data_IF_766056839649
#
_entry.id   IF_766056839649
#
_cell.length_a   1.000
_cell.length_b   1.000
_cell.length_c   1.000
_cell.angle_alpha   90.00
_cell.angle_beta   90.00
_cell.angle_gamma   90.00
#
_symmetry.space_group_name_H-M   'P 1'
#
loop_
_entity.id
_entity.type
_entity.pdbx_description
1 polymer ?
#
# COMPACT_ATOMS: atom_id res chain seq x y z
N UNK A 1 10.40 -20.40 -2.40
CA UNK A 1 10.42 -19.34 -2.24
C UNK A 1 11.18 -18.57 -1.11
N UNK A 2 12.26 -17.74 -0.84
CA UNK A 2 12.46 -17.35 0.39
C UNK A 2 11.46 -16.15 1.23
N UNK A 3 11.63 -16.17 2.31
CA UNK A 3 10.90 -14.75 3.00
C UNK A 3 11.48 -14.07 4.12
N UNK A 4 11.41 -13.22 4.05
CA UNK A 4 11.95 -11.99 4.92
C UNK A 4 11.48 -11.24 6.06
N UNK A 5 11.87 -11.03 7.07
CA UNK A 5 10.85 -10.39 8.06
C UNK A 5 10.80 -8.52 7.07
N UNK A 6 9.38 -7.90 8.06
CA UNK A 6 9.52 -6.49 7.18
C UNK A 6 10.57 -5.85 8.20
N UNK A 7 11.76 -5.94 7.97
CA UNK A 7 12.51 -4.77 8.63
C UNK A 7 12.88 -5.17 9.88
N UNK A 8 12.61 -4.82 10.82
CA UNK A 8 12.99 -5.32 12.50
C UNK A 8 11.27 -6.54 13.09
N UNK A 9 10.41 -6.25 12.01
CA UNK A 9 8.62 -6.23 12.47
C UNK A 9 8.92 -7.52 12.57
N UNK A 10 7.77 -8.73 13.10
CA UNK A 10 7.55 -9.86 12.76
C UNK A 10 6.69 -10.37 11.47
N UNK A 11 6.45 -9.53 10.63
CA UNK A 11 5.66 -9.91 9.33
C UNK A 11 6.68 -10.44 8.83
N UNK A 12 6.33 -11.74 8.19
CA UNK A 12 7.51 -12.17 7.54
C UNK A 12 6.76 -11.81 5.60
N UNK A 13 7.64 -11.52 4.90
CA UNK A 13 7.27 -11.02 2.94
C UNK A 13 8.22 -12.18 1.71
N UNK A 14 7.28 -12.76 1.36
CA UNK A 14 8.49 -13.35 0.49
C UNK A 14 9.21 -12.20 -0.44
N UNK A 15 10.57 -12.27 -1.01
CA UNK A 15 11.55 -11.36 -1.91
C UNK A 15 10.92 -11.03 -3.17
N UNK A 16 10.75 -11.75 -3.27
CA UNK A 16 9.50 -11.25 -4.78
C UNK A 16 7.69 -10.97 -4.15
N UNK A 17 7.62 -9.68 -5.11
CA UNK A 17 5.89 -9.78 -4.52
C UNK A 17 5.27 -9.20 -5.83
N UNK A 18 4.01 -9.54 -5.92
CA UNK A 18 3.56 -9.11 -7.32
C UNK A 18 2.91 -7.69 -7.30
N UNK A 19 3.15 -6.89 -8.65
CA UNK A 19 2.21 -5.48 -8.63
C UNK A 19 1.52 -4.89 -9.48
N UNK A 20 -0.05 -4.84 -9.06
CA UNK A 20 -0.80 -4.23 -9.95
C UNK A 20 -0.92 -3.37 -11.02
N UNK A 21 0.28 -2.29 -11.01
CA UNK A 21 0.36 -1.48 -11.83
C UNK A 21 -0.01 -1.49 -13.13
N UNK A 22 1.21 -2.08 -13.61
CA UNK A 22 0.86 -2.72 -15.29
C UNK A 22 -0.36 -3.36 -15.66
N UNK A 23 -1.00 -3.55 -14.63
CA UNK A 23 -2.56 -4.80 -15.27
C UNK A 23 -3.21 -3.93 -15.96
N UNK A 24 -3.38 -4.32 -17.32
CA UNK A 24 -4.22 -3.76 -17.92
C UNK A 24 -5.46 -4.47 -17.97
N UNK A 25 -6.41 -4.21 -17.58
CA UNK A 25 -7.66 -4.54 -17.12
C UNK A 25 -8.67 -4.61 -18.58
N UNK A 26 -8.04 -3.85 -19.62
CA UNK A 26 -9.24 -3.50 -20.81
C UNK A 26 -9.26 -4.31 -21.56
N UNK A 27 -7.99 -4.79 -21.88
CA UNK A 27 -7.70 -5.59 -22.35
C UNK A 27 -8.81 -7.18 -23.13
N UNK A 28 -9.11 -7.56 -24.29
CA UNK A 28 -9.82 -8.84 -24.15
C UNK A 28 -8.94 -10.20 -23.50
N UNK A 29 -8.79 -10.99 -22.53
CA UNK A 29 -8.54 -11.74 -21.85
C UNK A 29 -6.90 -11.13 -21.06
N UNK A 30 -6.90 -9.84 -20.72
CA UNK A 30 -5.76 -9.66 -19.59
C UNK A 30 -6.56 -9.51 -18.41
N UNK A 31 -7.53 -9.57 -17.92
CA UNK A 31 -7.90 -9.95 -16.73
C UNK A 31 -7.72 -11.47 -15.97
N UNK A 32 -7.79 -12.52 -17.19
CA UNK A 32 -7.81 -13.75 -17.27
C UNK A 32 -6.08 -14.06 -16.81
N UNK A 33 -5.24 -13.26 -17.89
CA UNK A 33 -3.85 -13.76 -18.01
C UNK A 33 -3.22 -13.12 -16.76
N UNK A 34 -3.54 -11.97 -16.15
CA UNK A 34 -3.98 -11.16 -15.02
C UNK A 34 -3.65 -12.39 -13.76
N UNK A 35 -5.03 -12.92 -13.62
CA UNK A 35 -5.26 -13.81 -12.65
C UNK A 35 -4.38 -15.11 -12.34
N UNK A 36 -4.34 -15.78 -13.60
CA UNK A 36 -3.26 -16.72 -14.30
C UNK A 36 -1.31 -16.65 -13.70
N UNK A 37 -1.63 -15.37 -13.76
CA UNK A 37 0.28 -14.59 -12.96
C UNK A 37 -0.19 -14.71 -11.94
N UNK A 38 -1.13 -14.08 -10.76
CA UNK A 38 -1.26 -14.18 -9.18
C UNK A 38 -1.70 -15.53 -9.03
N UNK A 39 -2.14 -16.47 -9.33
CA UNK A 39 -2.29 -17.73 -9.22
C UNK A 39 -0.71 -18.54 -9.09
N UNK A 40 -0.07 -18.07 -10.63
CA UNK A 40 0.91 -18.97 -10.38
C UNK A 40 1.77 -18.16 -9.32
N UNK A 41 2.40 -16.99 -9.02
CA UNK A 41 3.15 -16.25 -8.28
C UNK A 41 2.47 -16.68 -6.58
N UNK A 42 1.65 -17.09 -6.30
CA UNK A 42 1.18 -17.91 -5.45
C UNK A 42 1.05 -19.18 -4.94
N UNK A 43 1.43 -20.01 -5.73
CA UNK A 43 1.72 -21.07 -6.13
C UNK A 43 2.91 -21.64 -5.68
N UNK A 44 4.00 -20.81 -6.44
CA UNK A 44 5.36 -20.67 -6.54
C UNK A 44 6.22 -20.03 -5.17
N UNK A 45 5.18 -19.57 -4.57
CA UNK A 45 5.11 -19.12 -2.85
C UNK A 45 5.54 -17.77 -2.51
N UNK A 46 4.71 -16.53 -3.49
CA UNK A 46 4.63 -15.64 -3.52
C UNK A 46 3.15 -15.11 -2.29
N UNK A 47 3.94 -14.42 -1.56
CA UNK A 47 3.15 -14.07 -0.24
C UNK A 47 2.53 -12.67 -0.21
N UNK A 48 2.70 -11.99 -1.30
CA UNK A 48 3.46 -10.68 -1.22
C UNK A 48 2.83 -9.72 -2.61
N UNK A 49 1.43 -9.07 -1.98
CA UNK A 49 0.17 -8.67 -3.78
C UNK A 49 0.36 -7.11 -3.49
N UNK A 50 0.73 -6.34 -4.07
CA UNK A 50 1.22 -4.77 -3.83
C UNK A 50 -0.16 -3.99 -5.05
N UNK A 51 -0.67 -3.14 -4.60
CA UNK A 51 -1.74 -1.95 -5.38
C UNK A 51 -1.86 -0.87 -5.06
N UNK A 52 -2.55 -0.20 -5.34
CA UNK A 52 -2.18 1.37 -4.81
C UNK A 52 -4.23 1.96 -5.39
N UNK A 53 -4.93 3.24 -4.95
CA UNK A 53 -6.21 3.18 -4.81
C UNK A 53 -6.50 3.93 -6.06
N UNK A 54 -5.02 4.75 -7.15
CA UNK A 54 -5.20 5.60 -8.43
C UNK A 54 -5.12 4.24 -9.12
N UNK A 55 -4.63 3.21 -8.93
CA UNK A 55 -4.33 2.03 -9.87
C UNK A 55 -5.74 1.79 -10.92
N UNK A 56 -5.39 1.94 -12.07
CA UNK A 56 -6.74 1.78 -13.01
C UNK A 56 -8.19 2.37 -12.45
N UNK A 57 -7.50 3.65 -11.92
CA UNK A 57 -8.80 4.19 -11.04
C UNK A 57 -9.50 3.46 -10.26
N UNK A 58 -9.22 2.51 -9.16
CA UNK A 58 -9.60 1.65 -8.55
C UNK A 58 -9.87 0.27 -8.83
N UNK A 59 -9.85 -0.15 -10.06
CA UNK A 59 -10.78 -0.92 -10.50
C UNK A 59 -9.21 -2.14 -10.01
N UNK A 60 -7.75 -1.77 -10.30
CA UNK A 60 -6.96 -2.87 -9.94
C UNK A 60 -6.94 -3.47 -8.60
N UNK A 61 -7.50 -2.42 -7.68
CA UNK A 61 -7.81 -3.04 -6.28
C UNK A 61 -9.11 -4.14 -6.28
N UNK A 62 -10.08 -4.10 -6.99
CA UNK A 62 -11.46 -4.56 -7.41
C UNK A 62 -10.50 -6.07 -7.99
N UNK A 63 -10.24 -5.98 -8.83
CA UNK A 63 -9.35 -7.08 -9.34
C UNK A 63 -8.72 -7.93 -8.44
N UNK A 64 -7.22 -7.18 -7.66
CA UNK A 64 -6.92 -7.95 -7.00
C UNK A 64 -7.84 -8.86 -5.82
N UNK A 65 -8.50 -8.04 -5.04
CA UNK A 65 -9.47 -8.59 -4.19
C UNK A 65 -10.18 -9.66 -4.38
N UNK A 66 -10.72 -9.58 -5.66
CA UNK A 66 -10.92 -10.97 -6.26
C UNK A 66 -10.49 -11.66 -6.93
N UNK A 67 -9.13 -11.57 -6.60
CA UNK A 67 -8.07 -12.58 -7.03
C UNK A 67 -7.46 -13.25 -5.89
N UNK A 68 -7.37 -12.86 -4.98
CA UNK A 68 -7.49 -13.97 -3.68
C UNK A 68 -8.00 -13.81 -2.82
N UNK A 69 -9.42 -13.73 -3.48
CA UNK A 69 -10.65 -14.17 -2.31
C UNK A 69 -10.60 -15.81 -2.20
N UNK A 70 -10.35 -16.52 -2.78
CA UNK A 70 -10.15 -17.76 -3.09
C UNK A 70 -8.64 -18.53 -2.03
N UNK A 71 -7.99 -17.77 -1.84
CA UNK A 71 -7.14 -17.80 -1.16
C UNK A 71 -7.35 -17.55 0.92
N UNK A 72 -6.99 -17.87 1.97
CA UNK A 72 -7.26 -17.48 3.17
C UNK A 72 -6.40 -16.54 3.35
N UNK A 73 -6.81 -15.21 3.84
CA UNK A 73 -6.49 -14.34 4.33
C UNK A 73 -4.81 -14.47 5.15
N UNK A 74 -4.86 -14.93 5.98
CA UNK A 74 -3.68 -15.40 6.64
C UNK A 74 -2.65 -15.81 5.66
N UNK A 75 -2.23 -16.66 4.51
CA UNK A 75 -1.63 -17.04 3.61
C UNK A 75 -0.87 -15.59 2.90
N UNK A 76 -1.21 -14.22 2.82
CA UNK A 76 -1.08 -13.39 2.13
C UNK A 76 -0.97 -11.95 2.81
N UNK A 77 0.05 -11.02 2.24
CA UNK A 77 0.29 -9.89 2.32
C UNK A 77 0.08 -9.14 1.33
N UNK A 78 -0.88 -8.11 2.08
CA UNK A 78 -1.57 -6.85 0.83
C UNK A 78 -1.45 -5.25 0.93
N UNK A 79 -0.82 -4.46 0.12
CA UNK A 79 -0.49 -3.51 0.52
C UNK A 79 -1.19 -2.83 -0.56
N UNK A 80 -1.93 -1.50 0.16
CA UNK A 80 -2.46 -0.34 -1.13
C UNK A 80 -1.63 0.84 -0.77
N UNK A 81 -2.09 2.19 -1.39
CA UNK A 81 -1.41 3.09 -1.14
C UNK A 81 -2.51 4.61 -1.12
N UNK A 82 -2.10 5.69 -0.62
CA UNK A 82 -2.93 6.96 -1.09
C UNK A 82 -1.70 8.20 -1.36
N UNK A 83 -2.34 8.92 -2.18
CA UNK A 83 -1.89 10.12 -2.71
C UNK A 83 -2.21 10.78 -4.02
N UNK A 84 -2.22 9.92 -4.59
CA UNK A 84 -2.92 10.46 -6.61
C UNK A 84 -4.16 10.80 -6.65
N UNK A 85 -4.56 11.62 -7.56
CA UNK A 85 -5.84 12.24 -7.70
C UNK A 85 -6.70 10.74 -7.85
N UNK A 86 -8.56 10.59 -7.32
CA UNK A 86 -9.21 9.73 -7.56
C UNK A 86 -10.55 10.30 -8.06
N UNK A 87 -10.44 11.36 -8.16
CA UNK A 87 -11.65 12.42 -8.65
C UNK A 87 -10.76 13.80 -8.95
N UNK A 88 -12.02 14.64 -8.78
CA UNK A 88 -11.49 15.88 -9.62
C UNK A 88 -11.84 17.09 -8.83
N UNK A 89 -12.26 16.81 -7.18
CA UNK A 89 -12.51 16.99 -6.04
C UNK A 89 -11.26 17.87 -5.18
N UNK A 90 -11.36 18.92 -4.81
CA UNK A 90 -10.10 19.50 -4.22
C UNK A 90 -9.72 18.75 -3.16
N UNK A 91 -9.97 18.12 -2.44
CA UNK A 91 -9.86 16.91 -1.43
C UNK A 91 -10.15 15.31 -1.86
N UNK A 92 -9.70 15.46 -3.28
CA UNK A 92 -9.61 13.55 -4.11
C UNK A 92 -7.98 13.50 -4.52
N UNK A 93 -6.99 13.97 -3.29
CA UNK A 93 -5.75 13.89 -3.96
C UNK A 93 -4.83 14.10 -2.44
N UNK A 94 -4.07 13.79 -2.05
CA UNK A 94 -2.59 14.04 -1.15
C UNK A 94 -3.37 13.30 -0.07
N UNK A 95 -2.07 13.57 0.94
CA UNK A 95 -2.32 12.96 2.60
C UNK A 95 -2.86 14.32 3.88
N UNK A 96 -3.63 14.73 3.62
CA UNK A 96 -5.05 14.98 4.58
C UNK A 96 -5.35 14.23 5.07
N UNK A 97 -5.41 14.01 6.45
CA UNK A 97 -6.57 13.12 7.36
C UNK A 97 -7.81 12.61 6.65
N UNK A 98 -8.70 13.39 5.66
CA UNK A 98 -9.85 13.21 5.04
C UNK A 98 -9.71 12.04 4.03
N UNK A 99 -8.75 12.61 3.46
CA UNK A 99 -8.08 11.56 1.72
C UNK A 99 -7.92 10.81 2.71
N UNK A 100 -6.62 10.19 3.64
CA UNK A 100 -6.71 8.85 3.92
C UNK A 100 -7.44 7.88 4.48
N UNK A 101 -8.49 8.63 5.24
CA UNK A 101 -9.37 8.32 5.55
C UNK A 101 -10.91 7.53 4.36
N UNK A 102 -10.65 8.37 4.18
CA UNK A 102 -11.75 7.91 3.09
C UNK A 102 -11.41 7.17 2.03
N UNK A 103 -9.88 7.28 1.15
CA UNK A 103 -9.51 6.23 0.31
C UNK A 103 -9.05 4.60 1.04
N UNK A 104 -8.33 5.04 2.53
CA UNK A 104 -8.60 3.67 2.98
C UNK A 104 -9.74 2.95 3.00
N UNK A 105 -11.21 3.22 3.74
CA UNK A 105 -12.16 2.63 3.48
C UNK A 105 -12.81 2.58 1.91
N UNK A 106 -12.68 2.95 1.07
CA UNK A 106 -12.47 2.70 -0.60
C UNK A 106 -11.84 1.68 -0.65
N UNK A 107 -10.62 1.68 -0.47
CA UNK A 107 -9.55 0.35 -0.75
C UNK A 107 -10.02 -1.11 0.63
N UNK A 108 -10.40 -1.06 0.83
CA UNK A 108 -11.14 -1.66 1.86
C UNK A 108 -12.52 -2.61 1.17
N UNK A 109 -13.09 -1.31 0.85
CA UNK A 109 -14.73 -1.84 -0.08
C UNK A 109 -13.79 -2.24 -1.14
N UNK A 110 -12.77 -2.29 -2.11
CA UNK A 110 -13.11 -2.61 -3.10
C UNK A 110 -12.51 -3.76 -3.40
N UNK A 111 -11.26 -4.04 -2.55
CA UNK A 111 -10.76 -5.58 -2.12
C UNK A 111 -11.33 -6.35 -1.47
N UNK A 112 -12.43 -6.01 -0.50
CA UNK A 112 -13.63 -7.00 0.27
C UNK A 112 -12.91 -7.14 1.10
N UNK A 113 -11.74 -6.63 2.13
CA UNK A 113 -10.65 -6.74 3.09
C UNK A 113 -11.49 -6.11 3.98
N UNK A 114 -11.00 -6.25 5.04
CA UNK A 114 -11.65 -5.72 6.63
C UNK A 114 -10.30 -5.18 7.02
N UNK A 115 -8.93 -5.21 6.60
CA UNK A 115 -7.84 -4.87 6.81
C UNK A 115 -7.37 -5.11 5.77
N UNK A 116 -5.85 -3.94 5.41
CA UNK A 116 -4.44 -4.34 4.74
C UNK A 116 -3.41 -4.78 5.53
N UNK A 117 -2.68 -5.38 5.13
CA UNK A 117 -1.34 -5.67 6.05
C UNK A 117 -0.05 -4.28 5.82
N UNK A 118 -0.42 -3.65 5.01
CA UNK A 118 0.54 -2.48 4.73
C UNK A 118 0.13 -0.94 4.10
N UNK A 119 -0.21 -0.25 4.06
CA UNK A 119 -0.36 1.04 3.71
C UNK A 119 0.36 2.47 3.37
N UNK A 120 0.83 2.61 2.22
CA UNK A 120 2.01 3.97 2.01
C UNK A 120 1.18 4.90 1.71
N UNK A 121 1.68 6.24 2.11
CA UNK A 121 2.13 7.41 1.33
C UNK A 121 2.66 7.29 -0.08
N UNK A 122 1.96 7.07 -0.80
CA UNK A 122 2.50 6.72 -2.66
C UNK A 122 2.99 8.01 -2.73
N UNK A 123 3.72 9.43 -2.37
CA UNK A 123 4.40 9.88 -2.56
C UNK A 123 4.70 11.42 -1.19
N UNK A 124 5.19 12.24 -1.20
CA UNK A 124 5.06 13.09 -0.16
C UNK A 124 4.26 14.25 -0.53
N UNK A 125 3.44 14.76 0.50
CA UNK A 125 2.55 16.29 0.27
C UNK A 125 3.10 17.08 0.88
N UNK A 126 3.75 18.15 0.26
CA UNK A 126 4.49 19.04 0.56
C UNK A 126 3.27 20.43 1.19
N UNK A 127 1.90 20.22 0.91
CA UNK A 127 0.99 20.87 1.30
C UNK A 127 0.39 20.58 2.48
N UNK A 128 0.49 19.09 3.11
CA UNK A 128 -0.36 18.96 4.20
C UNK A 128 0.80 18.75 5.26
N UNK A 129 0.60 19.32 6.45
CA UNK A 129 1.53 19.00 7.89
C UNK A 129 2.08 17.47 7.64
N UNK A 130 3.02 17.11 8.01
CA UNK A 130 3.48 15.43 8.32
C UNK A 130 2.83 15.42 9.35
N UNK A 131 2.30 16.28 10.80
CA UNK A 131 2.13 15.68 11.68
C UNK A 131 0.38 14.58 11.41
N UNK A 132 -0.26 15.54 10.64
CA UNK A 132 -1.56 15.35 10.39
C UNK A 132 -1.50 14.07 9.73
N UNK A 133 -0.67 13.87 8.91
CA UNK A 133 -0.39 12.69 7.85
C UNK A 133 0.11 11.49 9.34
N UNK A 134 1.01 11.79 9.70
CA UNK A 134 1.44 10.27 10.59
C UNK A 134 -0.10 10.19 11.18
N UNK A 135 -0.38 11.26 11.89
CA UNK A 135 -0.80 11.10 13.35
C UNK A 135 -2.72 10.21 12.67
N UNK A 136 -2.99 10.61 11.40
CA UNK A 136 -3.59 10.08 10.28
C UNK A 136 -3.31 8.25 10.35
N UNK A 137 -2.16 8.06 9.98
CA UNK A 137 -1.92 6.69 9.33
C UNK A 137 -1.90 5.45 10.92
N UNK A 138 -1.29 6.30 12.38
CA UNK A 138 -1.41 6.09 13.41
C UNK A 138 -2.62 5.53 14.04
N UNK A 139 -3.69 6.39 13.75
CA UNK A 139 -5.49 6.28 13.77
C UNK A 139 -6.09 5.02 13.25
N UNK A 140 -5.62 5.18 11.83
CA UNK A 140 -5.71 3.34 11.31
C UNK A 140 -4.97 2.60 11.14
N UNK A 141 -4.17 2.66 12.25
CA UNK A 141 -3.42 1.73 12.66
C UNK A 141 -4.29 0.64 14.01
N UNK A 142 -4.67 2.15 14.49
CA UNK A 142 -5.38 2.34 15.78
C UNK A 142 -6.63 1.55 15.67
N UNK A 143 -7.17 1.84 14.87
CA UNK A 143 -8.75 1.17 14.43
C UNK A 143 -8.55 -0.17 13.92
N UNK A 144 -7.20 -0.82 13.59
CA UNK A 144 -6.67 -2.19 12.96
C UNK A 144 -7.47 -2.37 11.75
N UNK A 145 -7.34 -1.08 10.84
CA UNK A 145 -7.55 -1.40 9.57
C UNK A 145 -6.80 -1.08 8.27
N UNK A 146 -5.52 -1.40 8.97
CA UNK A 146 -3.91 -1.07 8.27
C UNK A 146 -3.25 -1.95 10.27
N UNK A 147 -2.25 -2.99 9.50
CA UNK A 147 -1.43 -3.83 10.37
C UNK A 147 -0.16 -3.20 10.39
N UNK A 148 0.61 -2.40 9.26
CA UNK A 148 1.42 -1.54 9.19
C UNK A 148 1.09 -0.59 8.36
N UNK A 149 2.10 0.35 8.57
CA UNK A 149 1.98 1.85 7.64
C UNK A 149 3.82 2.20 7.41
N UNK A 150 3.96 2.35 5.82
CA UNK A 150 5.17 3.13 4.99
C UNK A 150 4.99 4.16 4.07
N UNK A 151 6.03 4.96 3.71
CA UNK A 151 6.19 5.34 3.03
C UNK A 151 6.82 5.41 1.67
N UNK A 152 6.72 5.50 0.10
CA UNK A 152 6.98 5.63 -0.83
C UNK A 152 7.83 6.90 -1.62
N UNK A 153 8.77 6.98 -2.26
CA UNK A 153 9.77 7.52 -2.65
C UNK A 153 10.25 9.33 -2.24
N UNK A 154 9.83 8.79 -0.23
CA UNK A 154 9.88 9.54 0.22
C UNK A 154 11.83 9.88 0.40
N UNK A 155 12.45 11.16 0.36
CA UNK A 155 13.55 12.00 0.74
C UNK A 155 13.84 11.09 2.35
N UNK A 156 15.43 10.99 2.57
CA UNK A 156 15.51 10.76 3.90
C UNK A 156 15.43 12.19 5.05
N UNK A 157 15.22 13.15 4.07
CA UNK A 157 15.09 14.57 5.24
C UNK A 157 13.60 14.56 5.28
N UNK A 158 12.71 14.33 4.25
CA UNK A 158 11.09 13.60 4.65
C UNK A 158 11.02 12.52 6.01
N UNK A 159 11.55 11.58 5.73
CA UNK A 159 11.95 10.25 6.50
C UNK A 159 11.76 10.75 8.01
N UNK A 160 12.74 11.34 7.97
CA UNK A 160 13.52 12.19 8.92
C UNK A 160 12.62 13.03 10.01
N UNK A 161 11.89 13.57 9.40
CA UNK A 161 10.97 14.46 9.88
C UNK A 161 9.70 13.59 10.37
N UNK A 162 8.94 12.74 9.74
CA UNK A 162 7.92 12.00 10.08
C UNK A 162 8.54 11.38 11.14
N UNK A 163 9.74 10.63 11.18
CA UNK A 163 9.89 9.55 12.27
C UNK A 163 10.15 10.86 13.51
N UNK A 164 10.91 12.30 13.91
CA UNK A 164 10.81 12.58 14.80
C UNK A 164 9.19 13.07 15.33
N UNK A 165 8.42 13.58 14.48
CA UNK A 165 6.80 13.90 14.68
C UNK A 165 6.19 12.38 15.08
N UNK A 166 6.60 11.39 14.66
CA UNK A 166 6.03 9.99 15.60
C UNK A 166 6.57 9.68 16.68
N UNK A 167 7.78 9.88 17.10
CA UNK A 167 8.37 10.10 18.35
C UNK A 167 7.99 11.03 19.33
N UNK A 168 8.13 11.97 18.83
CA UNK A 168 7.29 13.52 19.96
C UNK A 168 5.79 13.75 20.13
N UNK A 169 5.04 12.62 18.84
CA UNK A 169 3.95 12.74 19.41
C UNK A 169 3.33 11.04 19.98
N UNK A 170 3.97 10.17 20.14
CA UNK A 170 4.13 9.22 20.42
C UNK A 170 2.98 8.02 19.83
N UNK A 171 3.09 8.76 18.26
CA UNK A 171 2.59 7.60 17.65
C UNK A 171 3.08 6.12 17.03
N UNK A 172 2.03 5.31 16.78
CA UNK A 172 2.63 4.05 16.22
C UNK A 172 3.68 4.55 14.97
N UNK A 173 4.77 3.49 15.26
CA UNK A 173 5.83 3.61 14.73
C UNK A 173 5.44 2.73 13.07
N UNK A 174 6.07 3.82 12.15
CA UNK A 174 6.53 3.61 10.81
C UNK A 174 7.36 2.71 10.53
N UNK A 175 7.24 1.60 9.48
CA UNK A 175 7.53 0.54 9.55
C UNK A 175 8.20 0.15 8.46
N UNK A 176 8.31 0.94 7.03
CA UNK A 176 8.63 0.27 5.88
C UNK A 176 8.86 1.77 5.21
N UNK A 177 9.25 1.37 3.95
CA UNK A 177 9.67 2.47 2.82
C UNK A 177 9.58 1.26 1.38
N UNK A 178 8.89 1.78 0.58
CA UNK A 178 9.19 1.41 -0.98
C UNK A 178 9.58 2.44 -1.60
N UNK A 179 10.85 2.32 -1.83
CA UNK A 179 11.86 3.12 -3.08
C UNK A 179 11.95 2.75 -4.77
N UNK A 180 11.73 3.70 -5.34
CA UNK A 180 12.80 2.79 -6.86
C UNK A 180 14.15 2.99 -6.42
N UNK A 181 14.43 1.40 -6.42
CA UNK A 181 15.66 0.70 -6.51
C UNK A 181 16.17 -0.08 -7.91
N UNK A 182 17.09 0.67 -8.58
CA UNK A 182 17.73 -0.11 -9.62
C UNK A 182 19.27 0.07 -10.02
N UNK A 183 19.87 -0.55 -10.89
CA UNK A 183 21.70 -0.25 -11.06
C UNK A 183 21.66 1.17 -12.07
N UNK A 184 20.84 1.58 -12.61
CA UNK A 184 20.80 2.72 -13.75
C UNK A 184 20.55 4.14 -12.89
N UNK A 185 19.30 4.08 -12.07
CA UNK A 185 19.15 5.68 -10.99
C UNK A 185 19.60 5.16 -9.80
N UNK A 186 20.36 5.30 -9.73
CA UNK A 186 21.38 5.65 -8.01
C UNK A 186 21.42 6.96 -7.21
N UNK A 187 20.35 8.31 -7.65
CA UNK A 187 20.40 8.76 -6.85
C UNK A 187 19.62 8.87 -5.99
#
# INVERSE_FOLDING_TARGET
MQYRNLGKWGLKVSEIAIGSWMTDLNGLGATETARQSIRAAYDAGVNFFDCADAYSGGEAEKFLGSALRDYRRSSYVVSSKVFFPVGRGANDWGLSRKHIVEQLDNTLKNMKLDYVDLYFCHRFDPTTPVEETMQALSDMVAAGKVLYYGVSEWSPVQICKALSCIRELHLRPMSVIQPQYNMIDRY
#
